data_IF_210833012659
#
_entry.id   IF_210833012659
#
_cell.length_a   1.000
_cell.length_b   1.000
_cell.length_c   1.000
_cell.angle_alpha   90.00
_cell.angle_beta   90.00
_cell.angle_gamma   90.00
#
_symmetry.space_group_name_H-M   'P 1'
#
loop_
_entity.id
_entity.type
_entity.pdbx_description
1 polymer ?
#
# COMPACT_ATOMS: atom_id res chain seq x y z
N UNK A 1 -0.32 73.23 20.87
CA UNK A 1 1.21 72.89 21.54
C UNK A 1 1.16 71.79 21.76
N UNK A 2 1.84 70.50 21.44
CA UNK A 2 1.93 69.08 21.83
C UNK A 2 0.57 68.25 22.13
N UNK A 3 0.40 66.85 21.41
CA UNK A 3 1.40 66.26 20.21
C UNK A 3 0.37 65.12 21.07
N UNK A 4 -0.24 64.00 19.35
CA UNK A 4 -0.81 63.45 19.17
C UNK A 4 -0.14 61.81 19.51
N UNK A 5 -0.08 60.88 19.91
CA UNK A 5 0.84 59.77 19.85
C UNK A 5 0.19 58.78 19.14
N UNK A 6 0.99 58.66 18.48
CA UNK A 6 0.96 57.05 17.12
C UNK A 6 1.34 55.61 17.76
N UNK A 7 0.70 55.26 18.50
CA UNK A 7 1.18 53.20 18.45
C UNK A 7 0.80 52.88 17.37
N UNK A 8 1.69 52.52 16.90
CA UNK A 8 2.03 51.20 15.78
C UNK A 8 2.59 49.84 16.74
N UNK A 9 1.50 49.21 16.94
CA UNK A 9 1.51 47.51 17.66
C UNK A 9 2.25 47.03 16.02
N UNK A 10 3.25 46.39 16.48
CA UNK A 10 4.17 45.53 15.40
C UNK A 10 3.81 43.73 15.39
N UNK A 11 2.59 43.39 14.84
CA UNK A 11 2.42 42.14 14.79
C UNK A 11 3.63 41.43 14.54
N UNK A 12 4.33 40.66 15.44
CA UNK A 12 5.00 39.59 15.03
C UNK A 12 4.52 38.26 14.32
N UNK A 13 4.97 38.06 13.05
CA UNK A 13 4.32 36.78 12.49
C UNK A 13 5.77 36.22 13.04
N UNK A 14 5.18 34.80 14.07
CA UNK A 14 5.88 33.81 13.97
C UNK A 14 5.43 32.85 12.81
N UNK A 15 6.91 32.87 12.00
CA UNK A 15 6.25 31.46 11.19
C UNK A 15 7.04 30.29 12.23
N UNK A 16 5.81 29.89 12.37
CA UNK A 16 5.81 28.55 13.17
C UNK A 16 6.29 27.65 11.94
N UNK A 17 7.63 27.10 11.47
CA UNK A 17 8.28 25.84 10.83
C UNK A 17 7.39 24.89 11.36
N UNK A 18 6.57 24.36 10.13
CA UNK A 18 6.05 23.39 10.16
C UNK A 18 7.56 21.54 10.00
N UNK A 19 8.20 21.68 11.32
CA UNK A 19 9.03 20.18 11.22
C UNK A 19 7.98 19.38 10.41
N UNK A 20 8.47 19.23 9.31
CA UNK A 20 8.10 17.80 8.74
C UNK A 20 8.62 16.94 9.55
N UNK A 21 8.34 16.01 10.72
CA UNK A 21 8.62 14.73 10.71
C UNK A 21 9.27 13.97 9.91
N UNK A 22 10.09 13.43 10.06
CA UNK A 22 11.11 12.56 8.75
C UNK A 22 10.60 11.07 9.48
N UNK A 23 9.10 11.00 8.81
CA UNK A 23 8.72 9.15 8.96
C UNK A 23 9.98 8.91 8.38
N UNK A 24 11.37 8.25 9.29
CA UNK A 24 12.07 7.25 8.67
C UNK A 24 11.53 6.06 7.87
N UNK A 25 12.14 5.38 7.09
CA UNK A 25 11.71 4.80 6.53
C UNK A 25 10.66 3.71 6.76
N UNK A 26 9.68 2.90 6.87
CA UNK A 26 8.94 2.30 7.35
C UNK A 26 10.18 0.83 7.30
N UNK A 27 9.68 0.08 8.77
CA UNK A 27 9.94 -1.64 8.86
C UNK A 27 9.29 -2.39 7.68
N UNK A 28 10.51 -2.75 7.33
CA UNK A 28 10.02 -4.05 6.21
C UNK A 28 10.05 -5.30 6.42
N UNK A 29 8.93 -6.13 5.67
CA UNK A 29 8.84 -7.30 5.99
C UNK A 29 10.15 -8.11 5.30
N UNK A 30 10.93 -9.04 6.04
CA UNK A 30 12.10 -10.10 5.82
C UNK A 30 12.15 -10.70 4.73
N UNK A 31 10.29 -11.08 4.41
CA UNK A 31 10.40 -12.10 3.20
C UNK A 31 8.57 -11.69 2.98
N UNK A 32 8.59 -11.58 1.69
CA UNK A 32 7.34 -11.29 0.57
C UNK A 32 6.54 -12.74 0.56
N UNK A 33 5.11 -12.52 0.71
CA UNK A 33 4.60 -13.44 0.15
C UNK A 33 3.89 -13.73 -1.36
N UNK A 34 4.27 -14.79 -1.87
CA UNK A 34 4.28 -14.48 -3.43
C UNK A 34 3.13 -16.15 -3.93
N UNK A 35 2.58 -15.58 -4.35
CA UNK A 35 1.00 -16.40 -5.10
C UNK A 35 1.40 -16.35 -6.74
N UNK A 36 1.00 -17.14 -6.97
CA UNK A 36 0.61 -17.50 -8.87
C UNK A 36 -0.84 -18.12 -8.99
N UNK A 37 -1.19 -17.94 -10.17
CA UNK A 37 -2.22 -18.79 -11.30
C UNK A 37 -1.42 -19.31 -12.34
N UNK A 38 -1.92 -19.66 -13.26
CA UNK A 38 -1.43 -20.05 -14.58
C UNK A 38 -0.85 -18.41 -15.12
N UNK A 39 -1.56 -17.55 -14.98
CA UNK A 39 -1.39 -16.39 -15.58
C UNK A 39 -0.42 -15.38 -15.32
N UNK A 40 -0.77 -15.29 -14.20
CA UNK A 40 0.00 -14.51 -13.51
C UNK A 40 0.35 -14.85 -12.09
N UNK A 41 1.73 -13.73 -11.62
CA UNK A 41 2.22 -13.64 -10.35
C UNK A 41 1.94 -12.89 -9.32
N UNK A 42 1.56 -12.74 -8.06
CA UNK A 42 1.26 -11.83 -7.02
C UNK A 42 2.44 -11.51 -5.87
N UNK A 43 2.94 -10.80 -5.97
CA UNK A 43 3.98 -10.23 -4.81
C UNK A 43 3.31 -9.63 -3.41
N UNK A 44 3.49 -9.96 -2.35
CA UNK A 44 3.33 -9.17 -1.80
C UNK A 44 3.97 -9.15 -0.55
N UNK A 45 4.81 -8.15 -0.39
CA UNK A 45 5.76 -7.54 0.97
C UNK A 45 4.87 -6.21 2.47
N UNK A 46 4.94 -6.99 3.16
CA UNK A 46 4.16 -6.13 4.38
C UNK A 46 5.36 -4.65 4.83
N UNK A 47 4.75 -3.53 4.93
CA UNK A 47 5.53 -2.35 5.51
C UNK A 47 5.07 -1.90 6.42
N UNK A 48 5.75 -1.40 7.63
CA UNK A 48 5.66 -0.99 9.07
C UNK A 48 5.17 -2.32 9.95
N UNK A 49 4.94 -1.71 11.09
CA UNK A 49 4.85 -2.63 11.88
C UNK A 49 3.65 -3.82 11.74
N UNK A 50 3.34 -4.93 12.25
CA UNK A 50 2.96 -6.28 11.91
C UNK A 50 1.36 -5.67 12.05
N UNK A 51 1.10 -5.02 13.21
CA UNK A 51 -0.24 -4.32 13.32
C UNK A 51 -0.62 -3.59 12.45
N UNK A 52 -0.01 -2.52 11.75
CA UNK A 52 -0.02 -1.16 10.54
C UNK A 52 -0.85 -2.51 9.53
N UNK A 53 -0.71 -3.63 9.30
CA UNK A 53 -1.50 -4.11 8.42
C UNK A 53 -1.48 -3.44 6.82
N UNK A 54 -0.46 -3.12 6.82
CA UNK A 54 -0.20 -2.14 5.22
C UNK A 54 0.45 -3.32 4.54
N UNK A 55 0.71 -3.13 3.43
CA UNK A 55 1.70 -4.02 2.43
C UNK A 55 1.94 -3.60 0.98
N UNK A 56 2.92 -3.93 0.32
CA UNK A 56 3.15 -3.88 -1.39
C UNK A 56 2.47 -4.35 -2.27
N UNK A 57 1.86 -4.54 -2.85
CA UNK A 57 1.22 -5.64 -4.18
C UNK A 57 1.86 -5.29 -5.43
N UNK A 58 2.65 -6.31 -5.88
CA UNK A 58 2.82 -5.97 -7.05
C UNK A 58 2.13 -7.30 -8.29
N UNK A 59 1.79 -7.25 -9.27
CA UNK A 59 1.12 -8.68 -9.73
C UNK A 59 1.95 -8.39 -11.61
N UNK A 60 2.40 -9.82 -11.25
CA UNK A 60 3.16 -9.63 -12.75
C UNK A 60 2.81 -10.85 -13.81
N UNK A 61 2.48 -10.49 -15.32
CA UNK A 61 1.89 -11.09 -16.13
C UNK A 61 0.58 -10.85 -16.46
N UNK A 62 0.15 -9.61 -15.94
CA UNK A 62 -1.45 -8.97 -16.24
C UNK A 62 -1.28 -8.25 -18.05
N UNK A 63 -2.47 -8.71 -19.01
CA UNK A 63 -2.12 -7.57 -20.09
C UNK A 63 -3.35 -6.58 -19.89
N UNK A 64 -2.45 -5.40 -18.70
CA UNK A 64 -3.10 -4.19 -18.59
C UNK A 64 -2.28 -3.44 -18.18
N UNK A 65 -2.70 -2.06 -17.70
CA UNK A 65 -1.72 -1.01 -17.14
C UNK A 65 -1.55 -1.57 -15.94
N UNK A 66 -1.96 -2.46 -15.37
CA UNK A 66 -1.79 -3.07 -14.15
C UNK A 66 0.02 -3.87 -13.45
N UNK A 67 0.31 -4.42 -14.95
CA UNK A 67 0.89 -4.88 -14.90
C UNK A 67 2.28 -4.65 -14.84
N UNK A 68 3.03 -5.12 -13.76
CA UNK A 68 4.26 -4.59 -13.11
C UNK A 68 4.26 -3.61 -11.74
N UNK A 69 3.25 -3.22 -12.00
CA UNK A 69 3.12 -1.99 -10.94
C UNK A 69 2.64 -2.11 -9.47
N UNK A 70 3.43 -1.53 -8.78
CA UNK A 70 2.92 -1.94 -7.09
C UNK A 70 2.45 -0.53 -6.71
N UNK A 71 1.46 -1.44 -5.49
CA UNK A 71 0.20 -0.70 -4.94
C UNK A 71 0.50 -0.79 -3.84
N UNK A 72 0.07 0.39 -3.03
CA UNK A 72 0.31 0.26 -1.35
C UNK A 72 -1.45 -0.34 -0.82
N UNK A 73 -1.37 -0.81 -0.17
CA UNK A 73 -2.75 -1.51 0.15
C UNK A 73 -2.56 -1.71 1.77
N UNK A 74 -3.82 -1.56 2.30
CA UNK A 74 -4.27 -1.86 3.90
C UNK A 74 -5.34 -2.97 3.85
N UNK A 75 -5.04 -3.89 4.95
CA UNK A 75 -6.56 -5.23 5.15
C UNK A 75 -7.51 -4.03 5.54
N UNK A 76 -8.30 -4.53 5.08
CA UNK A 76 -9.92 -4.33 5.15
C UNK A 76 -10.71 -5.87 5.70
N UNK A 77 -11.08 -5.73 7.00
CA UNK A 77 -11.52 -7.23 8.26
C UNK A 77 -12.79 -6.82 7.60
N UNK A 78 -13.33 -7.76 6.93
CA UNK A 78 -14.54 -8.75 6.94
C UNK A 78 -15.54 -9.01 8.09
N UNK A 79 -14.25 -9.32 9.25
CA UNK A 79 -14.87 -9.64 10.29
C UNK A 79 -14.18 -9.32 11.75
N UNK A 80 -14.51 -9.40 13.21
CA UNK A 80 -13.89 -8.91 14.42
C UNK A 80 -12.40 -9.23 14.26
N UNK A 81 -12.37 -10.45 13.71
CA UNK A 81 -11.05 -11.54 14.50
C UNK A 81 -10.32 -11.07 13.17
N UNK A 82 -10.49 -10.06 12.00
CA UNK A 82 -10.03 -10.05 10.70
C UNK A 82 -9.48 -11.55 10.33
N UNK A 83 -10.19 -12.80 10.33
CA UNK A 83 -9.98 -13.95 9.97
C UNK A 83 -10.52 -14.16 8.26
N UNK A 84 -11.33 -13.05 7.58
CA UNK A 84 -11.49 -12.75 6.62
C UNK A 84 -11.20 -11.24 6.11
N UNK A 85 -10.43 -10.83 5.24
CA UNK A 85 -10.22 -9.68 4.67
C UNK A 85 -10.29 -9.91 3.31
N UNK A 86 -9.69 -8.12 2.81
CA UNK A 86 -9.57 -7.61 1.93
C UNK A 86 -7.86 -6.74 1.78
N UNK A 87 -7.51 -6.82 0.63
CA UNK A 87 -6.30 -5.94 0.63
C UNK A 87 -7.06 -4.93 -0.19
N UNK A 88 -7.28 -3.80 0.47
CA UNK A 88 -7.74 -2.70 -0.51
C UNK A 88 -6.61 -1.63 -0.67
N UNK A 89 -6.48 -0.99 -1.69
CA UNK A 89 -5.96 0.36 -2.30
C UNK A 89 -6.94 1.38 -3.02
N UNK A 90 -6.05 2.45 -3.04
CA UNK A 90 -7.22 3.80 -3.95
C UNK A 90 -6.06 4.92 -4.27
N UNK A 91 -5.09 4.12 -4.92
CA UNK A 91 -3.64 4.29 -5.78
C UNK A 91 -4.19 4.14 -7.46
N UNK A 92 -5.14 3.44 -7.68
CA UNK A 92 -5.60 3.04 -9.20
C UNK A 92 -6.83 4.60 -9.46
N UNK A 93 -6.10 5.41 -10.33
CA UNK A 93 -7.11 6.18 -10.77
C UNK A 93 -8.01 6.14 -11.35
N UNK A 94 -9.24 7.16 -11.51
CA UNK A 94 -10.91 6.36 -11.79
C UNK A 94 -11.63 5.67 -10.98
N UNK A 95 -11.29 4.92 -10.17
CA UNK A 95 -11.88 3.80 -9.58
C UNK A 95 -11.29 4.70 -7.62
N UNK A 96 -12.87 4.32 -7.04
CA UNK A 96 -12.97 5.23 -5.81
C UNK A 96 -12.35 4.85 -4.35
N UNK A 97 -12.39 3.09 -4.69
CA UNK A 97 -11.69 2.24 -3.68
C UNK A 97 -11.54 0.78 -5.00
N UNK A 98 -10.67 0.00 -4.35
CA UNK A 98 -10.55 -1.21 -5.44
C UNK A 98 -9.80 -2.09 -4.25
N UNK A 99 -10.04 -3.62 -4.29
CA UNK A 99 -8.93 -4.25 -3.36
C UNK A 99 -8.73 -5.77 -4.57
N UNK A 100 -7.11 -5.94 -4.67
CA UNK A 100 -6.32 -6.81 -5.15
C UNK A 100 -6.92 -7.88 -4.88
N UNK A 101 -6.57 -8.43 -3.37
CA UNK A 101 -6.86 -9.89 -3.00
C UNK A 101 -8.12 -10.02 -1.88
N UNK A 102 -8.97 -10.92 -2.00
CA UNK A 102 -9.54 -11.23 -1.04
C UNK A 102 -9.56 -13.08 -0.21
N UNK A 103 -9.64 -12.78 0.73
CA UNK A 103 -9.64 -14.39 1.73
C UNK A 103 -11.17 -15.29 1.60
N UNK A 104 -10.88 -16.43 0.68
CA UNK A 104 -12.51 -16.94 0.73
C UNK A 104 -12.59 -17.96 1.90
N UNK A 105 -11.78 -18.02 2.85
CA UNK A 105 -11.69 -19.11 3.81
C UNK A 105 -12.07 -18.25 5.41
N UNK A 106 -13.17 -19.17 6.14
CA UNK A 106 -13.28 -18.35 7.66
C UNK A 106 -12.56 -18.59 8.23
N UNK A 107 -11.65 -19.46 8.22
CA UNK A 107 -10.66 -19.55 9.46
C UNK A 107 -8.94 -19.34 10.04
N UNK A 108 -9.07 -17.59 8.90
CA UNK A 108 -7.61 -17.04 8.59
C UNK A 108 -6.78 -17.54 8.27
N UNK A 109 -6.07 -16.77 7.48
CA UNK A 109 -5.06 -17.56 6.49
C UNK A 109 -4.53 -17.06 5.46
N UNK A 110 -3.19 -17.59 4.86
CA UNK A 110 -2.99 -16.81 3.69
C UNK A 110 -3.27 -18.47 2.67
N UNK A 111 -4.21 -18.54 2.71
CA UNK A 111 -4.97 -19.39 1.83
C UNK A 111 -6.24 -19.32 1.66
N UNK A 112 -6.50 -19.80 0.39
CA UNK A 112 -8.03 -19.41 -0.37
C UNK A 112 -7.79 -18.10 -0.83
N UNK A 113 -6.67 -17.17 -1.21
CA UNK A 113 -7.03 -16.20 -1.77
C UNK A 113 -7.49 -15.87 -3.19
N UNK A 114 -8.16 -15.23 -3.76
CA UNK A 114 -8.64 -14.71 -4.82
C UNK A 114 -8.51 -13.39 -5.17
N UNK A 115 -8.21 -13.09 -6.46
CA UNK A 115 -7.19 -12.22 -7.07
C UNK A 115 -8.96 -11.53 -7.88
N UNK A 116 -8.83 -9.95 -7.71
CA UNK A 116 -9.88 -9.30 -8.80
C UNK A 116 -9.19 -8.26 -9.33
N UNK A 117 -8.06 -8.19 -10.16
CA UNK A 117 -7.10 -7.49 -10.95
C UNK A 117 -8.27 -6.09 -11.93
N UNK A 118 -7.85 -5.49 -12.22
CA UNK A 118 -9.01 -4.31 -12.60
C UNK A 118 -8.62 -4.96 -13.99
N UNK A 119 -10.10 -4.72 -14.96
CA UNK A 119 -9.93 -5.24 -16.48
C UNK A 119 -9.88 -6.91 -16.41
N UNK A 120 -10.27 -7.45 -15.15
CA UNK A 120 -10.28 -9.01 -15.21
C UNK A 120 -11.43 -9.22 -14.51
N UNK A 121 -12.59 -9.78 -14.94
CA UNK A 121 -13.90 -10.07 -14.22
C UNK A 121 -14.29 -11.04 -13.62
N UNK A 122 -13.00 -12.07 -13.61
CA UNK A 122 -13.25 -13.64 -13.64
C UNK A 122 -12.34 -14.22 -12.36
N UNK A 123 -13.05 -14.44 -11.35
CA UNK A 123 -12.04 -15.09 -10.16
C UNK A 123 -11.27 -15.83 -10.43
N UNK A 124 -9.68 -15.45 -9.77
CA UNK A 124 -8.59 -16.94 -9.73
C UNK A 124 -8.39 -16.94 -8.41
N UNK A 125 -8.76 -18.04 -8.22
CA UNK A 125 -7.51 -18.90 -7.22
C UNK A 125 -6.17 -18.54 -6.68
N UNK A 126 -5.81 -18.17 -6.33
CA UNK A 126 -4.00 -17.95 -5.94
C UNK A 126 -3.77 -18.84 -5.52
N UNK A 127 -2.54 -19.47 -5.80
CA UNK A 127 -1.76 -20.80 -5.34
C UNK A 127 -0.61 -20.17 -4.76
N UNK A 128 0.11 -20.62 -3.66
CA UNK A 128 1.20 -20.15 -3.19
C UNK A 128 2.27 -20.79 -3.90
N UNK A 129 3.05 -19.39 -4.03
CA UNK A 129 4.71 -19.85 -4.79
C UNK A 129 5.42 -19.77 -4.04
N UNK A 130 6.91 -20.82 -4.60
CA UNK A 130 8.23 -20.34 -3.98
C UNK A 130 8.75 -19.20 -3.77
N UNK A 131 8.83 -18.27 -2.89
CA UNK A 131 9.71 -17.19 -2.71
C UNK A 131 11.19 -16.79 -3.58
N UNK A 132 11.74 -15.94 -4.20
CA UNK A 132 12.74 -16.11 -5.06
C UNK A 132 13.64 -15.75 -3.79
N UNK A 133 14.89 -16.37 -4.23
CA UNK A 133 16.05 -16.75 -2.96
C UNK A 133 16.30 -14.81 -2.69
N UNK A 134 16.53 -14.50 -3.71
CA UNK A 134 17.59 -13.32 -4.32
C UNK A 134 16.12 -11.99 -4.39
N UNK A 135 15.35 -12.46 -3.62
CA UNK A 135 14.37 -10.91 -3.02
C UNK A 135 14.65 -10.07 -2.02
N UNK A 136 14.88 -8.69 -2.31
CA UNK A 136 15.70 -7.67 -2.00
C UNK A 136 14.34 -6.47 -1.18
N UNK A 137 13.73 -6.09 0.02
CA UNK A 137 12.33 -5.72 0.40
C UNK A 137 13.23 -4.36 0.27
N UNK A 138 13.97 -3.85 0.54
CA UNK A 138 14.46 -2.93 0.36
C UNK A 138 14.45 -1.53 -1.44
N UNK A 139 14.83 -2.71 -2.14
CA UNK A 139 14.55 -2.62 -3.46
C UNK A 139 13.20 -2.48 -4.12
N UNK A 140 12.08 -3.32 -3.66
CA UNK A 140 11.12 -3.61 -4.20
C UNK A 140 10.55 -2.19 -3.25
N UNK A 141 10.90 -1.67 -1.90
CA UNK A 141 10.16 -0.83 -1.84
C UNK A 141 10.85 0.74 -2.31
N UNK A 142 11.70 1.00 -2.93
CA UNK A 142 12.50 2.12 -3.64
C UNK A 142 11.72 1.87 -5.36
N UNK A 143 11.41 0.87 -5.73
CA UNK A 143 10.44 0.74 -7.00
C UNK A 143 9.15 1.39 -6.55
N UNK A 144 8.93 1.48 -5.61
CA UNK A 144 7.53 1.78 -5.26
C UNK A 144 7.54 3.28 -4.89
N UNK A 145 8.73 3.98 -4.26
CA UNK A 145 8.67 5.17 -4.20
C UNK A 145 9.02 5.89 -4.73
N UNK A 146 9.71 5.33 -6.59
CA UNK A 146 9.87 5.78 -7.64
C UNK A 146 8.73 5.96 -8.44
N UNK A 147 7.82 5.05 -8.66
CA UNK A 147 6.68 5.08 -9.23
C UNK A 147 5.62 5.93 -8.73
N UNK A 148 5.17 6.60 -7.16
CA UNK A 148 4.24 7.24 -7.20
C UNK A 148 5.22 8.77 -7.05
N UNK A 149 6.23 8.63 -6.81
CA UNK A 149 7.03 10.19 -7.35
C UNK A 149 6.51 10.71 -8.28
N UNK A 150 6.33 9.72 -9.62
CA UNK A 150 5.88 10.06 -11.09
C UNK A 150 4.46 9.92 -11.49
N UNK A 151 3.73 9.23 -10.30
CA UNK A 151 2.17 10.06 -10.80
C UNK A 151 1.62 10.87 -10.29
#
# INVERSE_FOLDING_TARGET
MKTLIKWTLSTLLLCSAVVKADEGSPELGKYPKVYQTQDYQVTILRIGSKEAQTYLVKVDGLDNDFDGQIYKHHTLCDNTSCKKYKLETKEIPGTQRWWTIQTTQSWGGNTGLVMYPPGIEEKQYLYKAERPKSFEPAAFYQTYLGQITQR
#
